data_IF_041073640886
#
_entry.id   IF_041073640886
#
_cell.length_a   1.000
_cell.length_b   1.000
_cell.length_c   1.000
_cell.angle_alpha   90.00
_cell.angle_beta   90.00
_cell.angle_gamma   90.00
#
_symmetry.space_group_name_H-M   'P 1'
#
loop_
_entity.id
_entity.type
_entity.pdbx_description
1 polymer ?
#
# COMPACT_ATOMS: atom_id res chain seq x y z
N UNK A 1 22.83 -10.84 66.50
CA UNK A 1 22.61 -9.01 66.31
C UNK A 1 23.51 -8.38 65.01
N UNK A 2 24.51 -9.67 64.97
CA UNK A 2 25.03 -9.16 63.47
C UNK A 2 24.89 -9.22 62.27
N UNK A 3 23.55 -10.62 62.07
CA UNK A 3 23.22 -11.01 60.97
C UNK A 3 22.01 -10.49 60.75
N UNK A 4 20.80 -9.85 62.02
CA UNK A 4 20.14 -9.07 61.51
C UNK A 4 20.54 -7.51 60.79
N UNK A 5 21.21 -6.79 61.54
CA UNK A 5 22.00 -5.87 61.14
C UNK A 5 22.18 -5.70 59.24
N UNK A 6 22.97 -6.61 59.08
CA UNK A 6 22.88 -7.04 57.45
C UNK A 6 22.20 -7.32 56.43
N UNK A 7 20.97 -8.04 57.13
CA UNK A 7 19.62 -8.20 56.43
C UNK A 7 18.78 -7.04 56.27
N UNK A 8 19.08 -6.06 57.16
CA UNK A 8 18.10 -5.12 57.22
C UNK A 8 18.99 -3.91 56.08
N UNK A 9 20.51 -4.18 56.17
CA UNK A 9 21.11 -2.97 55.23
C UNK A 9 20.74 -3.58 53.69
N UNK A 10 20.88 -4.87 53.44
CA UNK A 10 20.37 -5.34 52.43
C UNK A 10 19.29 -4.46 51.56
N UNK A 11 18.23 -5.31 52.50
CA UNK A 11 16.40 -4.71 52.41
C UNK A 11 16.43 -3.12 51.91
N UNK A 12 17.74 -2.17 52.69
CA UNK A 12 17.30 -0.76 52.55
C UNK A 12 17.90 -0.48 51.18
N UNK A 13 19.35 -1.06 50.73
CA UNK A 13 19.73 -0.99 49.55
C UNK A 13 19.05 -1.71 48.57
N UNK A 14 18.31 -2.63 48.56
CA UNK A 14 17.56 -3.10 47.17
C UNK A 14 16.54 -2.20 47.13
N UNK A 15 15.97 -1.11 47.52
CA UNK A 15 14.87 -0.41 47.20
C UNK A 15 15.49 0.84 46.33
N UNK A 16 16.87 1.23 46.23
CA UNK A 16 17.14 2.64 46.44
C UNK A 16 17.48 2.27 44.12
N UNK A 17 16.88 1.58 43.62
CA UNK A 17 16.83 1.03 41.85
C UNK A 17 15.68 1.52 41.76
N UNK A 18 15.30 2.49 41.61
CA UNK A 18 13.92 3.47 41.16
C UNK A 18 14.63 4.49 40.01
N UNK A 19 14.59 3.33 38.80
CA UNK A 19 14.64 4.42 37.85
C UNK A 19 13.96 5.84 37.32
N UNK A 20 14.68 6.82 37.69
CA UNK A 20 13.72 7.92 37.39
C UNK A 20 13.06 8.47 36.81
N UNK A 21 11.90 7.69 36.96
CA UNK A 21 11.01 8.40 36.07
C UNK A 21 11.12 9.98 35.58
N UNK A 22 10.99 10.54 34.29
CA UNK A 22 10.97 11.60 34.03
C UNK A 22 9.56 12.21 34.72
N UNK A 23 10.05 13.79 35.12
CA UNK A 23 8.56 14.35 35.66
C UNK A 23 8.59 15.26 34.55
N UNK A 24 7.02 15.74 34.44
CA UNK A 24 7.05 16.71 33.30
C UNK A 24 7.63 17.83 32.63
N UNK A 25 8.23 18.65 33.94
CA UNK A 25 9.22 20.12 34.09
C UNK A 25 10.75 19.55 33.57
N UNK A 26 11.15 18.44 33.66
CA UNK A 26 12.88 17.31 33.12
C UNK A 26 12.25 17.61 31.57
N UNK A 27 11.61 17.28 31.37
CA UNK A 27 11.30 17.54 29.75
C UNK A 27 12.12 18.78 29.13
N UNK A 28 12.47 18.49 27.93
CA UNK A 28 13.08 19.33 27.02
C UNK A 28 11.91 19.54 26.09
N UNK A 29 11.40 21.14 26.46
CA UNK A 29 10.29 21.61 25.40
C UNK A 29 11.26 22.71 24.21
N UNK A 30 10.83 21.82 23.17
CA UNK A 30 11.12 23.11 21.53
C UNK A 30 10.41 24.80 21.51
N UNK A 31 10.65 25.04 21.15
CA UNK A 31 10.10 26.85 20.92
C UNK A 31 8.70 26.81 20.14
N UNK A 32 7.60 26.89 20.94
CA UNK A 32 6.41 26.74 20.81
C UNK A 32 5.70 27.67 19.92
N UNK A 33 4.86 27.52 18.92
CA UNK A 33 4.32 29.16 18.40
C UNK A 33 3.01 28.86 17.26
N UNK A 34 2.29 29.51 16.96
CA UNK A 34 1.30 29.27 16.37
C UNK A 34 1.57 29.19 14.61
N UNK A 35 0.85 29.02 13.91
CA UNK A 35 1.37 29.21 12.17
C UNK A 35 1.50 30.18 12.05
N UNK A 36 1.20 31.64 12.41
CA UNK A 36 1.33 32.59 11.78
C UNK A 36 2.70 33.49 12.26
N UNK A 37 2.79 32.95 13.77
CA UNK A 37 4.64 33.41 14.66
C UNK A 37 5.26 32.75 13.73
N UNK A 38 5.42 31.71 13.92
CA UNK A 38 5.72 30.00 12.93
C UNK A 38 6.47 31.06 11.72
N UNK A 39 5.97 31.32 10.90
CA UNK A 39 5.55 31.81 9.41
C UNK A 39 6.35 33.04 9.74
N UNK A 40 6.15 34.10 10.65
CA UNK A 40 6.43 35.40 10.75
C UNK A 40 8.20 35.57 11.23
N UNK A 41 8.89 34.77 11.08
CA UNK A 41 10.17 34.29 12.26
C UNK A 41 11.67 35.24 10.59
N UNK A 42 12.00 36.20 10.78
CA UNK A 42 12.84 36.44 10.46
C UNK A 42 13.86 35.90 10.03
N UNK A 43 14.95 35.36 9.12
CA UNK A 43 15.65 34.74 9.00
C UNK A 43 16.16 33.43 9.55
N UNK A 44 15.19 32.30 9.33
CA UNK A 44 15.58 31.21 10.09
C UNK A 44 16.88 30.82 9.27
N UNK A 45 17.25 29.81 10.35
CA UNK A 45 18.27 29.03 10.12
C UNK A 45 17.79 27.68 9.61
N UNK A 46 18.51 26.79 8.61
CA UNK A 46 18.28 25.59 7.75
C UNK A 46 18.24 24.75 9.27
N UNK A 47 17.77 23.67 9.80
CA UNK A 47 17.70 22.95 10.79
C UNK A 47 16.70 23.27 11.70
N UNK A 48 16.66 24.08 12.09
CA UNK A 48 15.83 24.80 13.17
C UNK A 48 14.77 24.13 13.54
N UNK A 49 14.44 23.49 14.52
CA UNK A 49 12.81 23.06 14.59
C UNK A 49 11.66 23.38 15.68
N UNK A 50 10.21 23.93 15.93
CA UNK A 50 9.75 24.55 15.79
C UNK A 50 8.49 23.69 16.18
N UNK A 51 7.67 23.88 17.48
CA UNK A 51 6.15 22.62 17.65
C UNK A 51 5.36 24.10 17.41
N UNK A 52 4.35 23.76 16.11
CA UNK A 52 3.47 24.40 16.10
C UNK A 52 2.11 24.16 16.66
N UNK A 53 1.45 24.83 17.46
CA UNK A 53 0.61 24.98 18.34
C UNK A 53 -0.44 24.46 17.47
N UNK A 54 -1.21 25.51 16.67
CA UNK A 54 -2.10 25.65 15.76
C UNK A 54 -2.44 24.58 15.47
N UNK A 55 -1.33 23.56 14.50
CA UNK A 55 -1.59 22.10 14.06
C UNK A 55 -1.18 21.07 15.10
N UNK A 56 -0.82 21.30 16.24
CA UNK A 56 0.05 19.85 17.19
C UNK A 56 0.85 19.25 16.41
N UNK A 57 1.90 20.02 15.63
CA UNK A 57 2.97 19.02 15.03
C UNK A 57 4.18 20.19 15.57
N UNK A 58 5.18 18.99 14.80
CA UNK A 58 6.34 19.38 14.72
C UNK A 58 6.76 20.22 13.26
N UNK A 59 7.90 20.84 13.11
CA UNK A 59 8.20 21.61 11.77
C UNK A 59 9.61 21.26 11.94
N UNK A 60 10.51 21.41 10.82
CA UNK A 60 12.08 21.56 10.49
C UNK A 60 12.07 22.76 9.52
N UNK A 61 12.96 23.83 9.67
CA UNK A 61 13.44 24.65 8.66
C UNK A 61 14.36 23.98 7.35
N UNK A 62 13.78 24.09 6.41
CA UNK A 62 14.65 23.09 5.04
C UNK A 62 16.04 24.44 4.53
N UNK A 63 15.72 25.56 4.94
CA UNK A 63 16.24 26.37 4.61
C UNK A 63 15.45 28.00 3.82
N UNK A 64 14.21 27.31 3.25
CA UNK A 64 13.08 27.88 2.56
C UNK A 64 11.74 27.96 3.07
N UNK A 65 11.44 27.04 3.82
CA UNK A 65 10.36 27.09 4.65
C UNK A 65 10.19 26.06 5.75
N UNK A 66 9.22 25.88 6.26
CA UNK A 66 8.76 25.52 7.51
C UNK A 66 8.50 23.85 6.99
N UNK A 67 8.84 22.75 7.09
CA UNK A 67 8.42 21.60 6.75
C UNK A 67 8.02 20.95 8.40
N UNK A 68 6.64 20.22 7.42
CA UNK A 68 6.38 19.29 9.00
C UNK A 68 7.06 18.14 9.00
N UNK A 69 7.26 17.78 10.54
CA UNK A 69 7.95 16.61 10.55
C UNK A 69 7.18 15.56 10.83
N UNK A 70 6.54 14.78 9.80
CA UNK A 70 5.37 13.63 9.97
C UNK A 70 6.49 12.34 10.73
N UNK A 71 6.05 11.68 11.36
CA UNK A 71 5.77 10.35 11.77
C UNK A 71 5.69 9.63 11.17
N UNK A 72 4.64 9.52 9.73
CA UNK A 72 3.78 9.13 9.29
C UNK A 72 4.19 8.39 8.30
N UNK A 73 4.96 7.37 8.31
CA UNK A 73 5.48 5.82 7.84
C UNK A 73 4.57 5.86 6.38
N UNK A 74 4.97 5.38 5.78
CA UNK A 74 3.60 5.13 4.15
C UNK A 74 2.76 3.79 4.83
N UNK A 75 1.67 4.91 5.35
CA UNK A 75 0.51 4.04 5.63
C UNK A 75 0.56 2.83 3.84
N UNK A 76 0.69 1.48 4.66
CA UNK A 76 -0.12 0.35 3.52
C UNK A 76 -0.97 0.16 3.74
N UNK A 77 -2.23 -0.57 3.28
CA UNK A 77 -3.19 -0.81 3.13
C UNK A 77 -3.93 -1.56 2.09
N UNK A 78 -3.47 -3.38 2.59
CA UNK A 78 -3.72 -4.43 1.49
C UNK A 78 -5.86 -4.15 1.68
N UNK A 79 -5.70 -4.87 0.46
CA UNK A 79 -7.46 -4.93 -0.30
C UNK A 79 -7.61 -6.17 -1.45
N UNK A 80 -8.70 -6.11 -1.76
CA UNK A 80 -8.97 -6.84 -3.06
C UNK A 80 -10.18 -6.19 -3.26
N UNK A 81 -10.78 -6.66 -4.77
CA UNK A 81 -11.84 -6.47 -5.65
C UNK A 81 -12.06 -7.57 -6.45
N UNK A 82 -13.29 -7.54 -7.15
CA UNK A 82 -13.78 -8.56 -8.46
C UNK A 82 -13.78 -7.51 -9.53
N UNK A 83 -12.99 -7.69 -10.78
CA UNK A 83 -13.88 -7.38 -11.79
C UNK A 83 -14.80 -8.24 -12.61
N UNK A 84 -16.06 -7.85 -12.56
CA UNK A 84 -16.67 -9.06 -12.88
C UNK A 84 -17.49 -8.33 -14.00
N UNK A 85 -16.88 -7.11 -14.73
CA UNK A 85 -17.82 -6.83 -16.10
C UNK A 85 -16.79 -5.91 -16.75
N UNK A 86 -16.90 -5.19 -18.08
CA UNK A 86 -16.74 -4.06 -18.52
C UNK A 86 -16.87 -3.03 -18.17
N UNK A 87 -16.11 -1.67 -17.69
CA UNK A 87 -16.42 -0.30 -17.41
C UNK A 87 -15.57 0.04 -16.39
N UNK A 88 -16.53 1.51 -15.45
CA UNK A 88 -15.77 2.01 -14.81
C UNK A 88 -16.01 1.34 -13.46
N UNK A 89 -14.81 1.09 -12.51
CA UNK A 89 -14.94 0.73 -11.23
C UNK A 89 -14.56 1.54 -10.21
N UNK A 90 -14.79 2.09 -8.92
CA UNK A 90 -14.18 2.75 -8.15
C UNK A 90 -14.28 1.68 -7.08
N UNK A 91 -13.00 1.80 -6.06
CA UNK A 91 -12.91 1.14 -5.07
C UNK A 91 -12.55 2.07 -4.20
N UNK A 92 -13.32 2.18 -2.50
CA UNK A 92 -13.86 3.31 -1.66
C UNK A 92 -13.04 2.69 -0.29
N UNK A 93 -13.25 3.46 0.66
CA UNK A 93 -13.20 3.11 2.12
C UNK A 93 -11.81 2.87 2.56
N UNK A 94 -10.84 3.19 1.76
CA UNK A 94 -9.24 4.03 1.74
C UNK A 94 -9.58 4.59 3.50
N UNK A 95 -8.40 4.46 4.28
CA UNK A 95 -8.28 5.66 5.54
C UNK A 95 -7.28 6.57 4.84
N UNK A 96 -7.12 6.79 3.24
CA UNK A 96 -6.12 7.92 3.27
C UNK A 96 -6.79 8.16 1.30
N UNK A 97 -6.58 9.41 1.05
CA UNK A 97 -6.45 9.24 -0.41
C UNK A 97 -4.83 8.84 -0.83
N UNK A 98 -4.82 7.30 -1.68
CA UNK A 98 -3.38 6.91 -2.14
C UNK A 98 -2.39 7.84 -3.19
N UNK A 99 -1.73 7.34 -3.24
CA UNK A 99 -0.77 8.13 -4.61
C UNK A 99 0.10 7.18 -4.96
N UNK A 100 0.04 5.62 -4.39
CA UNK A 100 0.46 4.43 -5.63
C UNK A 100 -0.58 3.11 -5.07
N UNK A 101 -0.53 2.21 -5.83
CA UNK A 101 -1.25 1.05 -5.83
C UNK A 101 -0.17 0.10 -6.71
N UNK A 102 -0.10 -0.84 -6.15
CA UNK A 102 0.36 -2.43 -6.57
C UNK A 102 -0.99 -3.45 -6.49
N UNK A 103 -1.02 -3.80 -8.00
CA UNK A 103 -1.89 -5.09 -8.13
C UNK A 103 -1.33 -6.36 -8.77
N UNK A 104 -2.10 -7.18 -8.03
CA UNK A 104 -1.97 -8.94 -8.41
C UNK A 104 -3.24 -9.53 -8.19
N UNK A 105 -3.27 -10.58 -9.57
CA UNK A 105 -4.31 -11.31 -10.22
C UNK A 105 -3.94 -12.28 -10.28
N UNK A 106 -4.68 -13.33 -10.75
CA UNK A 106 -4.53 -14.48 -11.24
C UNK A 106 -6.08 -15.08 -11.83
N UNK A 107 -5.73 -15.56 -13.00
CA UNK A 107 -6.72 -16.20 -13.61
C UNK A 107 -7.87 -17.34 -13.12
N UNK A 108 -8.73 -17.79 -13.58
CA UNK A 108 -9.50 -18.70 -12.69
C UNK A 108 -9.66 -18.53 -11.18
N UNK A 109 -9.56 -17.22 -10.29
CA UNK A 109 -9.93 -16.97 -8.98
C UNK A 109 -10.90 -15.95 -9.30
N UNK A 110 -12.01 -16.21 -9.56
CA UNK A 110 -13.55 -15.67 -9.92
C UNK A 110 -13.80 -14.89 -8.76
N UNK A 111 -14.05 -16.14 -7.06
CA UNK A 111 -14.61 -15.42 -6.16
C UNK A 111 -13.00 -15.41 -5.03
N UNK A 112 -13.44 -14.51 -3.68
CA UNK A 112 -12.80 -14.73 -2.62
C UNK A 112 -12.80 -15.74 -1.92
N UNK A 113 -13.46 -16.77 -2.14
CA UNK A 113 -13.47 -17.91 -1.58
C UNK A 113 -14.29 -19.17 -1.91
N UNK A 114 -13.03 -19.66 -2.78
CA UNK A 114 -13.56 -20.88 -3.81
C UNK A 114 -11.99 -22.00 -3.42
N UNK A 115 -12.65 -22.90 -3.65
CA UNK A 115 -11.64 -24.32 -3.14
C UNK A 115 -12.45 -25.40 -4.05
N UNK A 116 -12.57 -25.20 -5.47
CA UNK A 116 -12.82 -26.48 -6.35
C UNK A 116 -12.10 -26.31 -7.19
N UNK A 117 -12.11 -27.72 -8.64
CA UNK A 117 -11.56 -27.05 -9.59
C UNK A 117 -12.03 -26.07 -10.47
N UNK A 118 -11.57 -26.04 -11.65
CA UNK A 118 -11.72 -24.89 -12.64
C UNK A 118 -13.53 -25.35 -13.58
N UNK A 119 -14.00 -26.27 -13.13
CA UNK A 119 -15.50 -26.85 -13.24
C UNK A 119 -15.39 -27.09 -14.76
N UNK A 120 -14.12 -27.21 -15.69
CA UNK A 120 -14.72 -27.69 -16.73
C UNK A 120 -14.15 -29.35 -16.90
N UNK A 121 -14.06 -30.39 -18.20
CA UNK A 121 -13.11 -31.33 -18.47
C UNK A 121 -11.66 -31.15 -17.89
N UNK A 122 -11.33 -32.52 -18.16
CA UNK A 122 -10.21 -32.62 -17.95
C UNK A 122 -9.61 -32.55 -18.99
N UNK A 123 -8.44 -32.21 -19.17
CA UNK A 123 -7.48 -31.67 -20.74
C UNK A 123 -8.00 -30.47 -21.51
N UNK A 124 -9.13 -29.56 -20.49
CA UNK A 124 -9.84 -28.88 -21.82
C UNK A 124 -9.16 -27.73 -22.59
N UNK A 125 -8.65 -27.63 -23.66
CA UNK A 125 -7.60 -26.42 -24.22
C UNK A 125 -8.82 -25.48 -24.24
N UNK A 126 -9.18 -24.69 -23.07
CA UNK A 126 -9.78 -23.36 -23.21
C UNK A 126 -9.40 -22.48 -22.31
N UNK A 127 -9.98 -21.20 -21.76
CA UNK A 127 -9.37 -20.04 -21.20
C UNK A 127 -9.62 -20.30 -19.83
N UNK A 128 -10.51 -21.43 -19.31
CA UNK A 128 -11.03 -21.60 -17.97
C UNK A 128 -9.70 -22.81 -17.79
N UNK A 129 -8.85 -23.26 -18.29
CA UNK A 129 -7.86 -23.79 -18.07
C UNK A 129 -6.21 -23.01 -18.05
N UNK A 130 -6.85 -21.90 -18.19
CA UNK A 130 -5.45 -20.96 -17.82
C UNK A 130 -5.23 -21.19 -16.45
N UNK A 131 -3.89 -21.09 -16.14
CA UNK A 131 -3.17 -20.46 -15.09
C UNK A 131 -1.79 -19.49 -15.47
N UNK A 132 -1.51 -18.62 -14.43
CA UNK A 132 -0.67 -17.52 -14.53
C UNK A 132 -0.27 -16.43 -13.29
N UNK A 133 0.17 -15.12 -13.23
CA UNK A 133 -0.21 -14.75 -12.39
C UNK A 133 0.31 -12.92 -13.51
N UNK A 134 -0.51 -11.81 -12.84
CA UNK A 134 -0.39 -10.65 -13.03
C UNK A 134 0.47 -9.93 -12.00
N UNK A 135 1.12 -8.88 -12.45
CA UNK A 135 1.78 -7.44 -11.45
C UNK A 135 1.61 -6.63 -11.87
N UNK A 136 0.53 -5.76 -11.50
CA UNK A 136 0.70 -4.11 -12.26
C UNK A 136 0.92 -2.98 -10.79
N UNK A 137 1.29 -1.70 -11.87
CA UNK A 137 1.05 -0.82 -10.81
C UNK A 137 0.69 0.34 -11.08
N UNK A 138 -0.09 1.41 -10.37
CA UNK A 138 -0.41 2.81 -10.70
C UNK A 138 0.01 3.71 -10.07
N UNK A 139 1.01 5.40 -10.24
CA UNK A 139 1.96 6.13 -9.48
C UNK A 139 1.12 7.27 -9.90
N UNK A 140 0.93 8.20 -8.79
CA UNK A 140 0.83 9.67 -9.33
C UNK A 140 2.07 10.19 -9.34
N UNK A 141 2.37 10.35 -10.61
CA UNK A 141 3.73 11.39 -10.67
C UNK A 141 3.74 12.68 -11.09
N UNK A 142 3.15 13.76 -9.67
CA UNK A 142 2.95 14.82 -10.45
C UNK A 142 1.90 15.28 -10.72
N UNK A 143 0.66 14.39 -10.83
CA UNK A 143 -0.36 14.80 -11.33
C UNK A 143 -0.70 13.88 -12.81
N UNK A 144 -0.07 13.51 -13.13
CA UNK A 144 0.36 12.30 -14.27
C UNK A 144 0.31 10.81 -13.54
N UNK A 145 -0.95 10.30 -14.23
CA UNK A 145 -0.90 8.54 -13.79
C UNK A 145 0.40 8.07 -14.47
N UNK A 146 1.07 7.39 -13.72
CA UNK A 146 1.95 6.38 -14.52
C UNK A 146 1.76 4.93 -14.30
N UNK A 147 1.92 4.23 -14.79
CA UNK A 147 0.99 2.66 -14.89
C UNK A 147 1.74 1.21 -15.71
N UNK A 148 1.78 0.38 -15.29
CA UNK A 148 1.85 -0.94 -15.76
C UNK A 148 1.58 -2.38 -15.42
N UNK A 149 1.52 -3.08 -16.46
CA UNK A 149 1.72 -3.78 -16.16
C UNK A 149 2.20 -5.43 -16.75
N UNK A 150 2.53 -6.69 -16.40
CA UNK A 150 2.73 -7.59 -17.02
C UNK A 150 2.57 -8.44 -16.29
N UNK A 151 1.83 -9.84 -17.42
CA UNK A 151 1.51 -11.11 -16.98
C UNK A 151 2.65 -12.31 -17.36
N UNK A 152 2.72 -13.33 -16.99
CA UNK A 152 2.98 -15.05 -17.25
C UNK A 152 2.32 -15.91 -17.00
N UNK A 153 1.88 -16.60 -18.20
CA UNK A 153 1.50 -17.55 -17.61
C UNK A 153 1.30 -18.64 -19.11
N UNK A 154 0.25 -20.14 -18.73
CA UNK A 154 -0.07 -20.81 -19.87
C UNK A 154 -1.24 -21.94 -19.47
N UNK A 155 -1.70 -23.14 -20.04
CA UNK A 155 -2.51 -23.39 -19.62
C UNK A 155 -2.11 -24.92 -19.65
N UNK A 156 -3.40 -25.41 -18.50
CA UNK A 156 -3.06 -26.81 -17.88
C UNK A 156 -2.98 -27.95 -18.48
N UNK A 157 -3.87 -28.01 -19.69
CA UNK A 157 -3.80 -28.93 -20.55
C UNK A 157 -3.02 -29.69 -21.26
N UNK A 158 -1.97 -28.46 -21.55
CA UNK A 158 -0.45 -28.58 -22.36
C UNK A 158 0.12 -27.41 -22.39
N UNK A 159 1.70 -27.02 -21.85
CA UNK A 159 2.42 -26.09 -22.20
C UNK A 159 2.90 -26.49 -23.34
N UNK A 160 2.64 -26.05 -24.66
CA UNK A 160 3.33 -25.85 -26.10
C UNK A 160 4.38 -24.81 -26.03
N UNK A 161 3.81 -23.82 -25.69
CA UNK A 161 3.66 -22.25 -25.40
C UNK A 161 3.54 -21.71 -24.39
N UNK A 162 4.39 -20.59 -23.83
CA UNK A 162 3.92 -19.91 -22.70
C UNK A 162 2.47 -18.45 -23.31
N UNK A 163 2.17 -17.66 -22.35
CA UNK A 163 0.63 -16.64 -22.62
C UNK A 163 1.92 -15.57 -21.90
N UNK A 164 1.92 -14.80 -22.33
CA UNK A 164 2.54 -13.15 -21.81
C UNK A 164 1.85 -11.90 -22.21
N UNK A 165 1.91 -10.64 -21.39
CA UNK A 165 0.87 -9.68 -21.61
C UNK A 165 1.71 -8.75 -20.83
N UNK A 166 1.93 -7.64 -21.32
CA UNK A 166 3.16 -6.34 -21.17
C UNK A 166 1.87 -5.27 -21.66
N UNK A 167 1.65 -4.22 -20.67
CA UNK A 167 1.32 -2.97 -21.06
C UNK A 167 1.57 -1.76 -20.32
N UNK A 168 1.99 -0.75 -21.22
CA UNK A 168 2.04 0.83 -19.82
C UNK A 168 1.04 1.81 -19.97
N UNK A 169 0.16 1.05 -20.40
CA UNK A 169 -1.36 1.87 -20.50
C UNK A 169 -2.31 1.60 -19.51
N UNK A 170 -2.39 0.39 -18.92
CA UNK A 170 -3.19 -0.58 -18.11
C UNK A 170 -2.10 -1.26 -16.73
N UNK A 171 -3.11 -1.03 -15.44
CA UNK A 171 -2.99 -1.56 -14.29
C UNK A 171 -2.92 -2.80 -13.91
N UNK A 172 -3.83 -3.26 -14.76
CA UNK A 172 -4.24 -4.75 -14.51
C UNK A 172 -4.17 -5.07 -15.62
N UNK A 173 -3.76 -6.59 -16.26
CA UNK A 173 -3.89 -7.01 -17.08
C UNK A 173 -3.33 -8.63 -17.25
N UNK A 174 -4.87 -9.46 -17.43
CA UNK A 174 -4.48 -11.38 -17.43
C UNK A 174 -4.77 -11.60 -18.78
N UNK A 175 -4.24 -12.67 -19.32
CA UNK A 175 -3.70 -12.69 -20.92
C UNK A 175 -4.46 -14.50 -20.93
N UNK A 176 -5.66 -14.65 -20.89
CA UNK A 176 -6.05 -16.02 -21.65
C UNK A 176 -5.24 -16.57 -22.21
N UNK A 177 -4.74 -17.98 -22.60
CA UNK A 177 -4.07 -18.81 -23.48
C UNK A 177 -4.80 -20.11 -23.62
N UNK A 178 -4.68 -20.74 -24.95
CA UNK A 178 -4.66 -22.21 -25.52
C UNK A 178 -3.44 -22.83 -24.73
N UNK A 179 -3.18 -23.81 -25.35
CA UNK A 179 -1.86 -24.96 -24.76
C UNK A 179 -0.91 -24.32 -25.92
N UNK A 180 -1.08 -23.82 -26.89
CA UNK A 180 -0.07 -22.95 -27.88
C UNK A 180 -0.01 -21.78 -27.61
N UNK A 181 -0.26 -21.12 -26.68
CA UNK A 181 -0.15 -19.74 -26.47
C UNK A 181 -0.67 -18.76 -26.93
N UNK A 182 -1.75 -19.16 -27.88
CA UNK A 182 -2.38 -18.61 -28.46
C UNK A 182 -3.68 -17.85 -27.71
N UNK A 183 -4.00 -16.89 -28.22
CA UNK A 183 -5.02 -15.65 -27.40
C UNK A 183 -6.23 -16.16 -27.00
N UNK A 184 -6.85 -16.41 -26.27
CA UNK A 184 -8.24 -16.62 -26.12
C UNK A 184 -9.02 -15.65 -25.41
N UNK A 185 -8.64 -14.49 -25.10
CA UNK A 185 -8.96 -13.12 -24.24
C UNK A 185 -8.39 -12.38 -23.29
N UNK A 186 -8.64 -11.58 -22.67
CA UNK A 186 -8.10 -10.53 -21.95
C UNK A 186 -9.08 -9.52 -20.74
N UNK A 187 -8.71 -10.06 -19.55
CA UNK A 187 -9.30 -8.92 -18.39
C UNK A 187 -8.32 -8.03 -18.43
N UNK A 188 -8.46 -6.84 -18.80
CA UNK A 188 -7.54 -5.57 -18.84
C UNK A 188 -8.45 -4.44 -18.05
N UNK A 189 -7.35 -3.74 -17.45
CA UNK A 189 -8.24 -2.30 -16.61
C UNK A 189 -6.85 -1.10 -16.89
N UNK A 190 -7.61 0.32 -17.08
CA UNK A 190 -6.57 0.97 -17.08
C UNK A 190 -6.96 2.00 -16.03
N UNK A 191 -6.16 2.46 -15.28
CA UNK A 191 -6.30 3.43 -14.16
C UNK A 191 -6.57 4.83 -14.38
N UNK A 192 -7.82 5.42 -14.05
CA UNK A 192 -8.51 6.20 -13.87
C UNK A 192 -8.02 7.70 -13.02
N UNK A 193 -7.64 7.24 -11.43
CA UNK A 193 -7.86 8.39 -10.61
C UNK A 193 -7.90 7.67 -9.24
N UNK A 194 -7.01 8.38 -8.57
CA UNK A 194 -7.10 9.08 -7.37
C UNK A 194 -8.31 9.45 -6.96
N UNK A 195 -8.67 8.84 -6.23
CA UNK A 195 -10.30 9.27 -4.92
C UNK A 195 -10.05 10.46 -3.82
N UNK A 196 -10.22 10.51 -2.71
CA UNK A 196 -10.33 10.97 -1.60
C UNK A 196 -10.13 9.87 -0.47
N UNK A 197 -10.24 8.33 -0.57
CA UNK A 197 -10.74 7.60 -0.12
C UNK A 197 -10.33 6.12 -0.80
N UNK A 198 -9.96 6.25 -1.83
CA UNK A 198 -9.77 5.27 -2.32
C UNK A 198 -9.09 5.73 -4.32
N UNK A 199 -9.76 4.74 -5.49
CA UNK A 199 -9.56 4.83 -6.61
C UNK A 199 -10.48 4.30 -7.23
N UNK A 200 -9.94 4.87 -9.15
CA UNK A 200 -11.11 3.96 -9.78
C UNK A 200 -10.44 3.69 -11.28
N UNK A 201 -10.65 2.76 -11.81
CA UNK A 201 -10.30 1.75 -12.84
C UNK A 201 -11.15 1.82 -13.62
N UNK A 202 -10.82 1.96 -15.63
CA UNK A 202 -11.93 0.99 -16.14
C UNK A 202 -11.41 0.00 -16.69
N UNK A 203 -12.06 -0.83 -16.61
CA UNK A 203 -12.17 -2.82 -17.32
C UNK A 203 -12.59 -2.47 -18.75
N UNK A 204 -11.44 -2.02 -19.64
CA UNK A 204 -11.83 -2.19 -21.13
C UNK A 204 -11.92 -3.83 -21.57
N UNK A 205 -11.76 -5.06 -21.29
CA UNK A 205 -11.10 -6.28 -21.64
C UNK A 205 -11.70 -7.07 -20.62
N UNK A 206 -13.17 -7.96 -20.28
CA UNK A 206 -13.49 -8.71 -19.69
C UNK A 206 -13.80 -9.77 -20.50
N UNK A 207 -12.75 -11.50 -20.05
CA UNK A 207 -12.54 -12.62 -20.99
C UNK A 207 -13.24 -13.94 -19.28
N UNK A 208 -12.84 -13.33 -18.34
CA UNK A 208 -13.46 -13.53 -16.70
C UNK A 208 -13.48 -12.87 -16.06
N UNK A 209 -13.79 -13.43 -14.55
CA UNK A 209 -13.98 -12.78 -13.64
C UNK A 209 -12.42 -13.05 -13.11
N UNK A 210 -12.28 -11.87 -12.32
CA UNK A 210 -10.91 -11.50 -11.76
C UNK A 210 -10.52 -11.20 -10.35
N UNK A 211 -10.55 -11.61 -9.61
CA UNK A 211 -10.03 -10.95 -7.91
C UNK A 211 -8.39 -10.40 -8.11
N UNK A 212 -8.73 -9.42 -7.88
CA UNK A 212 -7.33 -8.48 -7.88
C UNK A 212 -6.86 -8.03 -6.71
N UNK A 213 -5.76 -8.66 -6.19
CA UNK A 213 -5.43 -7.75 -4.85
C UNK A 213 -4.55 -6.72 -5.18
N UNK A 214 -4.68 -5.65 -4.38
CA UNK A 214 -3.82 -4.82 -4.22
C UNK A 214 -3.67 -4.28 -2.96
N UNK A 215 -2.17 -3.64 -2.88
CA UNK A 215 -2.02 -2.72 -1.73
C UNK A 215 -1.55 -1.08 -1.75
N UNK A 216 -2.51 -0.60 -1.78
CA UNK A 216 -2.60 0.97 -1.49
C UNK A 216 -1.29 1.97 -0.77
N UNK A 217 -0.72 2.71 -0.90
CA UNK A 217 0.49 3.37 -0.16
C UNK A 217 0.20 4.82 -0.36
N UNK A 218 0.21 5.92 0.89
CA UNK A 218 0.69 7.46 0.64
C UNK A 218 1.62 7.93 0.53
#
# INVERSE_FOLDING_TARGET
MRLILFILNVIVFSNSLQAQVPEANLLVKIQELTTTEMNSISNPLPGSFSFNTTLNKMFVFNGTEWTEMTTKGTEAYPGHFIIGSTGSQTISGLPFKPSYIVFTGHPNIQSTNISSDNGVRDNSNTFVNNFGTMHGYSRNNGGTINQQVIYVGGNASSINDISRYANTGECIGVRYANFNGDNLGLTTAIFTGFTSDGFTINVNNHTDNVVVMFTAFK
#
